data_IF_497625249798
#
_entry.id   IF_497625249798
#
_cell.length_a   1.000
_cell.length_b   1.000
_cell.length_c   1.000
_cell.angle_alpha   90.00
_cell.angle_beta   90.00
_cell.angle_gamma   90.00
#
_symmetry.space_group_name_H-M   'P 1'
#
loop_
_entity.id
_entity.type
_entity.pdbx_description
1 polymer ?
#
# COMPACT_ATOMS: atom_id res chain seq x y z
N UNK A 1 27.45 -28.46 15.37
CA UNK A 1 27.41 -27.33 15.31
C UNK A 1 28.75 -27.05 14.34
N UNK A 2 28.77 -26.13 13.18
CA UNK A 2 29.43 -25.77 12.63
C UNK A 2 30.51 -24.27 13.52
N UNK A 3 32.01 -24.47 13.77
CA UNK A 3 33.10 -23.86 14.54
C UNK A 3 33.15 -22.34 13.23
N UNK A 4 32.24 -22.44 12.16
CA UNK A 4 32.29 -20.82 10.87
C UNK A 4 31.16 -20.42 11.38
N UNK A 5 31.90 -18.68 11.34
CA UNK A 5 30.82 -17.55 11.07
C UNK A 5 30.53 -17.37 9.72
N UNK A 6 28.78 -17.38 10.14
CA UNK A 6 27.45 -17.92 8.64
C UNK A 6 27.05 -16.77 8.25
N UNK A 7 27.40 -15.64 8.89
CA UNK A 7 26.97 -14.06 8.97
C UNK A 7 26.01 -13.53 9.60
N UNK A 8 25.93 -12.66 9.80
CA UNK A 8 24.87 -11.44 10.82
C UNK A 8 23.74 -12.07 10.64
N UNK A 9 22.47 -11.76 11.64
CA UNK A 9 21.81 -12.50 11.78
C UNK A 9 20.79 -11.00 12.33
N UNK A 10 19.29 -10.62 12.27
CA UNK A 10 18.78 -10.18 12.97
C UNK A 10 17.58 -11.01 13.97
N UNK A 11 17.83 -11.11 15.11
CA UNK A 11 17.15 -11.84 16.09
C UNK A 11 16.01 -10.84 16.52
N UNK A 12 14.62 -11.64 15.96
CA UNK A 12 13.16 -11.27 15.56
C UNK A 12 12.79 -11.87 17.33
N UNK A 13 11.76 -11.38 17.72
CA UNK A 13 10.40 -11.82 18.59
C UNK A 13 9.71 -11.83 17.77
N UNK A 14 9.08 -13.55 18.50
CA UNK A 14 8.02 -13.92 17.60
C UNK A 14 6.70 -13.19 18.35
N UNK A 15 5.89 -13.45 17.54
CA UNK A 15 4.91 -12.24 18.13
C UNK A 15 3.94 -13.45 18.26
N UNK A 16 3.95 -13.39 19.84
CA UNK A 16 3.13 -13.96 21.08
C UNK A 16 2.18 -13.35 22.08
N UNK A 17 1.31 -13.57 22.61
CA UNK A 17 0.78 -13.62 24.07
C UNK A 17 1.37 -13.25 24.82
N UNK A 18 1.85 -12.19 25.42
CA UNK A 18 2.50 -11.98 26.69
C UNK A 18 2.25 -10.29 26.84
N UNK A 19 2.80 -10.10 28.44
CA UNK A 19 3.03 -8.92 28.56
C UNK A 19 4.07 -8.22 28.19
N UNK A 20 3.41 -6.37 27.62
CA UNK A 20 4.19 -5.55 26.89
C UNK A 20 4.42 -6.09 25.63
N UNK A 21 3.84 -7.47 25.13
CA UNK A 21 3.74 -7.70 23.73
C UNK A 21 1.92 -7.13 23.14
N UNK A 22 1.85 -8.54 22.49
CA UNK A 22 0.14 -8.49 22.39
C UNK A 22 -0.43 -8.85 23.49
N UNK A 23 -0.63 -7.84 24.28
CA UNK A 23 -1.29 -8.07 25.86
C UNK A 23 -2.08 -8.31 25.80
N UNK A 24 -2.87 -9.28 25.66
CA UNK A 24 -4.40 -9.76 25.39
C UNK A 24 -4.80 -10.99 26.56
N UNK A 25 -6.17 -11.26 26.74
CA UNK A 25 -6.22 -12.57 28.23
C UNK A 25 -6.05 -13.97 26.95
N UNK A 26 -5.04 -14.38 27.52
CA UNK A 26 -5.02 -15.92 26.58
C UNK A 26 -5.50 -16.79 27.34
N UNK A 27 -5.53 -17.98 26.19
CA UNK A 27 -6.48 -18.95 26.39
C UNK A 27 -5.74 -20.46 26.44
N UNK A 28 -5.06 -20.61 27.00
CA UNK A 28 -4.01 -21.80 27.45
C UNK A 28 -4.38 -23.67 27.62
N UNK A 29 -5.70 -23.41 27.34
CA UNK A 29 -6.24 -24.71 27.98
C UNK A 29 -7.16 -25.63 27.09
N UNK A 30 -7.32 -26.33 26.57
CA UNK A 30 -8.27 -27.15 25.92
C UNK A 30 -9.75 -26.65 26.64
N UNK A 31 -10.85 -26.33 25.62
CA UNK A 31 -11.75 -25.14 26.27
C UNK A 31 -12.81 -27.02 26.86
N UNK A 32 -13.21 -26.65 28.33
CA UNK A 32 -14.78 -27.49 29.02
C UNK A 32 -15.90 -27.04 28.83
N UNK A 33 -17.04 -27.62 28.81
CA UNK A 33 -18.08 -26.87 28.63
C UNK A 33 -18.80 -25.78 29.48
N UNK A 34 -17.62 -25.25 30.26
CA UNK A 34 -17.43 -24.23 31.18
C UNK A 34 -17.16 -23.16 30.82
N UNK A 35 -16.22 -23.42 30.28
CA UNK A 35 -15.40 -22.28 29.27
C UNK A 35 -15.54 -21.35 28.56
N UNK A 36 -15.53 -19.81 29.08
CA UNK A 36 -15.96 -18.58 27.86
C UNK A 36 -14.54 -18.62 26.75
N UNK A 37 -16.17 -18.95 25.87
CA UNK A 37 -15.40 -18.41 24.59
C UNK A 37 -14.79 -17.48 24.08
N UNK A 38 -15.22 -16.01 24.92
CA UNK A 38 -15.03 -14.74 24.45
C UNK A 38 -13.98 -14.40 24.96
N UNK A 39 -12.68 -14.84 24.93
CA UNK A 39 -11.50 -14.78 25.89
C UNK A 39 -10.60 -14.08 24.42
N UNK A 40 -9.12 -13.50 24.79
CA UNK A 40 -8.01 -13.19 23.52
C UNK A 40 -7.73 -14.27 22.83
N UNK A 41 -8.01 -13.39 21.47
CA UNK A 41 -7.55 -14.37 20.12
C UNK A 41 -6.26 -13.18 19.67
N UNK A 42 -5.61 -13.64 18.87
CA UNK A 42 -4.07 -13.12 18.22
C UNK A 42 -4.72 -13.64 16.75
N UNK A 43 -4.89 -13.13 15.54
CA UNK A 43 -5.08 -13.31 14.28
C UNK A 43 -4.53 -12.93 13.40
N UNK A 44 -4.04 -13.59 12.06
CA UNK A 44 -3.30 -12.59 11.07
C UNK A 44 -4.20 -12.91 9.77
N UNK A 45 -4.13 -11.93 9.21
CA UNK A 45 -4.90 -11.39 7.18
C UNK A 45 -3.35 -12.02 6.90
N UNK A 46 -3.44 -13.47 6.45
CA UNK A 46 -2.69 -13.89 5.72
C UNK A 46 -3.02 -14.66 4.24
N UNK A 47 -2.67 -14.33 3.62
CA UNK A 47 -3.31 -14.05 1.92
C UNK A 47 -2.95 -15.73 1.55
N UNK A 48 -1.18 -16.05 2.25
CA UNK A 48 -0.95 -18.03 1.90
C UNK A 48 -1.39 -18.58 2.83
N UNK A 49 -2.19 -18.32 3.85
CA UNK A 49 -2.82 -19.19 4.89
C UNK A 49 -3.53 -20.24 4.41
N UNK A 50 -2.80 -21.79 4.54
CA UNK A 50 -3.30 -23.27 4.44
C UNK A 50 -4.02 -23.72 5.51
N UNK A 51 -5.16 -24.20 5.19
CA UNK A 51 -5.63 -24.45 6.43
C UNK A 51 -5.16 -25.94 6.73
N UNK A 52 -4.61 -26.26 5.79
CA UNK A 52 -3.87 -28.20 6.59
C UNK A 52 -2.38 -27.73 7.08
N UNK A 53 -2.23 -26.63 7.65
CA UNK A 53 -0.37 -25.80 8.39
C UNK A 53 -0.92 -25.22 9.42
N UNK A 54 -2.62 -25.63 9.64
CA UNK A 54 -3.27 -24.65 10.73
C UNK A 54 -4.51 -23.93 10.84
N UNK A 55 -4.94 -23.26 11.95
CA UNK A 55 -6.31 -22.83 11.88
C UNK A 55 -6.70 -21.90 11.30
N UNK A 56 -7.65 -22.15 9.99
CA UNK A 56 -7.89 -20.69 9.22
C UNK A 56 -9.61 -21.07 9.17
N UNK A 57 -9.93 -19.78 8.38
CA UNK A 57 -11.12 -19.54 8.03
C UNK A 57 -10.99 -18.05 6.91
N UNK A 58 -12.16 -18.34 6.07
CA UNK A 58 -12.16 -17.27 5.09
C UNK A 58 -13.88 -16.59 5.31
N UNK A 59 -13.57 -15.15 5.23
CA UNK A 59 -14.47 -14.34 5.72
C UNK A 59 -15.55 -14.49 4.57
N UNK A 60 -16.93 -13.50 4.34
CA UNK A 60 -17.42 -13.92 3.29
C UNK A 60 -17.45 -12.83 2.34
N UNK A 61 -16.39 -11.75 2.29
CA UNK A 61 -15.52 -10.89 1.63
C UNK A 61 -14.33 -11.77 1.14
N UNK A 62 -13.98 -12.81 1.35
CA UNK A 62 -12.84 -13.68 0.65
C UNK A 62 -11.23 -13.09 1.64
N UNK A 63 -11.48 -12.36 2.56
CA UNK A 63 -10.00 -12.37 3.65
C UNK A 63 -10.02 -13.87 4.33
N UNK A 64 -8.71 -13.94 4.74
CA UNK A 64 -8.29 -15.36 4.80
C UNK A 64 -7.91 -15.06 5.62
N UNK A 65 -7.78 -15.69 6.94
CA UNK A 65 -7.40 -15.13 8.22
C UNK A 65 -6.86 -16.50 9.62
N UNK A 66 -5.94 -16.47 9.37
CA UNK A 66 -5.08 -17.23 10.63
C UNK A 66 -5.12 -16.97 12.03
N UNK A 67 -5.79 -17.80 12.82
CA UNK A 67 -5.96 -17.92 13.88
C UNK A 67 -4.27 -18.27 14.60
N UNK A 68 -3.54 -17.47 15.11
CA UNK A 68 -2.01 -17.99 16.31
C UNK A 68 -2.18 -17.80 17.37
N UNK A 69 -3.31 -17.30 17.89
CA UNK A 69 -4.25 -17.99 19.70
C UNK A 69 -5.41 -17.72 19.75
N UNK A 70 -5.81 -18.47 20.35
CA UNK A 70 -5.57 -20.07 21.25
C UNK A 70 -4.55 -20.85 19.83
N UNK A 71 -3.86 -21.34 20.37
CA UNK A 71 -2.92 -22.09 20.29
C UNK A 71 -3.50 -23.51 18.85
N UNK A 72 -2.97 -23.91 17.69
CA UNK A 72 -3.72 -25.13 17.01
C UNK A 72 -4.01 -25.96 17.63
N UNK A 73 -3.19 -26.54 18.59
CA UNK A 73 -3.26 -27.72 19.38
C UNK A 73 -4.32 -27.68 20.82
N UNK A 74 -4.57 -26.53 20.89
CA UNK A 74 -5.55 -25.70 22.25
C UNK A 74 -7.05 -25.96 21.25
N UNK A 75 -6.69 -24.51 20.53
CA UNK A 75 -8.05 -24.13 20.09
C UNK A 75 -9.57 -25.19 19.81
N UNK A 76 -10.74 -24.96 20.34
CA UNK A 76 -11.61 -26.02 19.69
C UNK A 76 -12.56 -25.31 18.62
N UNK A 77 -13.00 -26.00 18.34
CA UNK A 77 -14.25 -25.60 17.13
C UNK A 77 -15.17 -24.76 17.41
N UNK A 78 -15.44 -24.66 18.33
CA UNK A 78 -16.22 -23.64 19.00
C UNK A 78 -15.76 -22.00 18.87
N UNK A 79 -14.52 -22.29 19.23
CA UNK A 79 -13.70 -20.73 19.19
C UNK A 79 -12.99 -20.69 17.88
N UNK A 80 -12.83 -21.18 16.68
CA UNK A 80 -12.67 -20.62 16.16
C UNK A 80 -14.41 -20.31 15.31
N UNK A 81 -15.43 -21.05 15.34
CA UNK A 81 -16.97 -20.18 15.08
C UNK A 81 -16.99 -19.53 15.46
N UNK A 82 -16.83 -19.15 17.16
CA UNK A 82 -16.73 -17.83 17.48
C UNK A 82 -16.57 -16.32 17.17
N UNK A 83 -15.27 -16.63 16.79
CA UNK A 83 -14.03 -15.53 16.56
C UNK A 83 -14.66 -14.81 15.01
N UNK A 84 -14.44 -16.13 14.17
CA UNK A 84 -15.19 -16.18 12.88
C UNK A 84 -16.30 -15.03 12.79
N UNK A 85 -17.42 -15.50 13.78
CA UNK A 85 -18.97 -15.05 13.64
C UNK A 85 -18.86 -13.50 14.34
N UNK A 86 -17.52 -13.13 14.72
CA UNK A 86 -17.08 -12.05 15.57
C UNK A 86 -16.42 -11.40 14.52
N UNK A 87 -15.54 -11.68 13.67
CA UNK A 87 -15.36 -10.57 12.44
C UNK A 87 -16.32 -11.03 11.01
N UNK A 88 -17.34 -11.75 11.33
CA UNK A 88 -18.52 -11.61 9.91
C UNK A 88 -19.35 -9.87 10.84
N UNK A 89 -19.59 -9.78 12.39
CA UNK A 89 -20.06 -8.67 12.80
C UNK A 89 -19.60 -7.47 12.17
N UNK A 90 -18.18 -7.38 12.10
CA UNK A 90 -17.31 -6.62 11.95
C UNK A 90 -17.16 -6.29 10.09
N UNK A 91 -17.18 -6.88 9.81
CA UNK A 91 -17.68 -7.17 8.22
C UNK A 91 -18.98 -6.48 7.51
N UNK A 92 -19.42 -7.21 8.10
CA UNK A 92 -20.40 -6.78 7.91
C UNK A 92 -21.33 -5.53 8.12
N UNK A 93 -21.03 -4.66 8.93
CA UNK A 93 -20.83 -3.58 9.29
C UNK A 93 -19.80 -2.32 8.60
N UNK A 94 -18.43 -3.06 7.71
CA UNK A 94 -18.49 -2.58 6.80
C UNK A 94 -18.67 -2.18 5.75
N UNK A 95 -19.16 -3.22 4.97
CA UNK A 95 -19.83 -3.23 4.09
C UNK A 95 -21.46 -2.60 4.00
N UNK A 96 -21.76 -2.75 5.14
CA UNK A 96 -23.74 -1.72 5.39
C UNK A 96 -23.41 -0.57 4.62
N UNK A 97 -24.89 -0.29 4.42
CA UNK A 97 -24.91 1.12 3.76
C UNK A 97 -24.92 2.10 4.66
N UNK A 98 -25.12 2.35 6.02
CA UNK A 98 -24.66 2.61 7.14
C UNK A 98 -23.35 2.85 7.78
N UNK A 99 -22.55 2.14 7.09
CA UNK A 99 -20.99 1.75 7.31
C UNK A 99 -20.42 2.86 8.21
N UNK A 100 -20.50 4.26 8.34
CA UNK A 100 -20.40 5.15 8.67
C UNK A 100 -20.84 5.94 9.83
N UNK A 101 -21.82 5.13 10.32
CA UNK A 101 -22.38 5.61 11.64
C UNK A 101 -21.87 5.41 12.41
N UNK A 102 -21.88 5.97 13.62
CA UNK A 102 -20.98 6.41 14.91
C UNK A 102 -21.42 5.51 15.90
N UNK A 103 -22.56 4.86 15.80
CA UNK A 103 -23.30 3.52 17.14
C UNK A 103 -22.80 2.48 16.39
N UNK A 104 -23.30 2.02 14.90
CA UNK A 104 -23.79 0.70 14.34
C UNK A 104 -22.68 0.44 13.44
N UNK A 105 -21.72 1.71 12.49
CA UNK A 105 -20.84 1.24 11.84
C UNK A 105 -19.59 0.86 12.22
N UNK A 106 -18.64 0.72 10.94
CA UNK A 106 -17.07 -0.44 11.31
C UNK A 106 -16.42 -0.37 12.75
N UNK A 107 -16.59 1.10 12.61
CA UNK A 107 -15.73 2.26 13.77
C UNK A 107 -16.16 1.37 15.23
N UNK A 108 -16.97 0.87 15.44
CA UNK A 108 -17.59 0.56 16.78
C UNK A 108 -16.79 -0.81 17.10
N UNK A 109 -16.34 -1.68 15.77
CA UNK A 109 -15.49 -2.79 16.28
C UNK A 109 -13.74 -2.78 15.72
N UNK A 110 -13.47 -1.62 15.83
CA UNK A 110 -12.40 -1.28 15.32
C UNK A 110 -11.67 -0.28 16.51
N UNK A 111 -10.43 -0.36 17.08
CA UNK A 111 -10.02 0.43 17.99
C UNK A 111 -8.97 1.33 16.92
N UNK A 112 -9.49 2.84 16.39
CA UNK A 112 -9.27 3.23 15.49
C UNK A 112 -7.83 3.73 15.38
N UNK A 113 -7.11 3.95 16.93
CA UNK A 113 -5.96 4.59 17.66
C UNK A 113 -5.12 3.47 16.97
N UNK A 114 -4.69 2.45 17.25
CA UNK A 114 -4.03 1.18 16.48
C UNK A 114 -4.46 0.63 15.12
N UNK A 115 -5.28 1.21 14.14
CA UNK A 115 -6.11 0.94 13.24
C UNK A 115 -4.97 2.31 12.30
N UNK A 116 -4.68 3.37 13.14
CA UNK A 116 -4.62 4.85 12.58
C UNK A 116 -2.93 4.40 12.16
N UNK A 117 -2.66 4.09 13.72
CA UNK A 117 -0.96 3.81 14.03
C UNK A 117 0.00 2.78 12.86
N UNK A 118 -0.82 1.49 12.25
CA UNK A 118 -0.71 0.30 11.94
C UNK A 118 -0.56 0.97 10.33
N UNK A 119 -1.41 1.47 10.13
CA UNK A 119 -1.29 2.27 8.90
C UNK A 119 -0.03 3.43 8.17
N UNK A 120 -0.26 4.73 9.19
CA UNK A 120 1.14 5.24 9.39
C UNK A 120 2.16 4.71 9.30
N UNK A 121 2.32 3.18 10.09
CA UNK A 121 3.42 2.65 9.80
C UNK A 121 3.98 1.57 8.95
N UNK A 122 3.01 1.05 7.90
CA UNK A 122 3.20 0.51 7.04
C UNK A 122 3.02 1.84 5.94
N UNK A 123 2.43 2.72 5.80
CA UNK A 123 3.04 3.79 4.81
C UNK A 123 4.31 4.52 4.73
N UNK A 124 4.49 4.30 6.06
CA UNK A 124 5.55 4.98 6.41
C UNK A 124 7.21 4.06 5.86
N UNK A 125 6.97 2.64 5.87
CA UNK A 125 7.61 1.56 5.67
C UNK A 125 7.76 1.54 4.57
N UNK A 126 6.56 1.73 3.47
CA UNK A 126 6.12 1.07 2.09
C UNK A 126 6.28 0.22 1.70
N UNK A 127 5.82 -1.06 2.90
CA UNK A 127 5.86 -2.67 2.84
C UNK A 127 5.21 -2.79 1.52
N UNK A 128 5.59 -3.46 0.48
CA UNK A 128 4.43 -3.91 -0.09
C UNK A 128 3.51 -5.37 0.12
N UNK A 129 3.50 -5.77 1.32
CA UNK A 129 3.39 -6.86 1.73
C UNK A 129 2.26 -6.40 2.71
N UNK A 130 2.04 -5.20 3.31
CA UNK A 130 1.67 -4.83 4.73
C UNK A 130 0.25 -5.17 5.01
N UNK A 131 -0.64 -5.23 3.83
CA UNK A 131 -2.01 -5.46 3.95
C UNK A 131 -2.42 -7.36 3.20
N UNK A 132 -1.36 -7.70 3.12
CA UNK A 132 -1.51 -9.29 3.39
C UNK A 132 -0.96 -10.51 3.62
N UNK A 133 0.17 -9.59 4.88
CA UNK A 133 0.63 -10.23 6.36
C UNK A 133 0.13 -9.38 7.66
N UNK A 134 -1.03 -8.83 7.76
CA UNK A 134 -1.20 -8.02 9.03
C UNK A 134 -1.71 -8.95 10.01
N UNK A 135 -0.97 -9.05 11.61
CA UNK A 135 -1.69 -9.54 12.44
C UNK A 135 -2.55 -8.48 13.36
N UNK A 136 -3.60 -8.95 13.75
CA UNK A 136 -4.49 -8.13 14.70
C UNK A 136 -4.96 -8.71 15.96
N UNK A 137 -5.70 -8.29 16.84
CA UNK A 137 -6.28 -9.16 18.09
C UNK A 137 -7.47 -8.78 18.45
N UNK A 138 -8.06 -9.60 19.24
CA UNK A 138 -9.58 -9.57 19.83
C UNK A 138 -8.68 -9.54 21.50
N UNK A 139 -9.66 -8.26 22.01
CA UNK A 139 -9.55 -8.81 23.94
C UNK A 139 -10.90 -9.61 24.15
N UNK A 140 -10.55 -9.85 25.18
CA UNK A 140 -11.24 -10.28 26.10
C UNK A 140 -12.68 -9.63 26.10
N UNK A 141 -14.28 -10.06 26.38
CA UNK A 141 -14.95 -8.95 26.57
C UNK A 141 -15.19 -7.60 25.65
N UNK A 142 -14.21 -7.61 24.53
CA UNK A 142 -13.89 -6.50 24.14
C UNK A 142 -14.22 -6.58 22.15
N UNK A 143 -15.23 -5.80 22.03
CA UNK A 143 -15.75 -6.28 20.48
C UNK A 143 -15.10 -5.50 19.51
N UNK A 144 -14.00 -4.97 19.89
CA UNK A 144 -12.85 -4.17 19.00
C UNK A 144 -11.71 -5.20 18.53
N UNK A 145 -11.70 -5.10 17.25
CA UNK A 145 -10.28 -5.75 16.98
C UNK A 145 -9.24 -4.24 16.83
N UNK A 146 -7.96 -4.72 17.25
CA UNK A 146 -6.66 -3.78 17.58
C UNK A 146 -5.59 -4.47 16.34
N UNK A 147 -4.98 -3.17 15.89
CA UNK A 147 -4.12 -3.67 14.72
C UNK A 147 -2.67 -3.51 14.95
N UNK A 148 -1.67 -4.39 13.89
CA UNK A 148 -0.81 -5.18 14.96
C UNK A 148 -0.29 -6.24 15.46
N UNK A 149 0.73 -6.17 16.20
CA UNK A 149 2.12 -5.74 15.68
C UNK A 149 2.34 -6.02 14.06
N UNK A 150 3.81 -5.14 13.66
CA UNK A 150 3.73 -5.15 11.92
C UNK A 150 4.65 -6.44 12.53
N UNK A 151 4.85 -7.45 11.63
CA UNK A 151 5.80 -8.77 10.60
C UNK A 151 6.31 -8.40 9.32
N UNK A 152 7.34 -9.30 9.28
CA UNK A 152 7.75 -9.02 7.83
C UNK A 152 7.90 -8.04 7.24
N UNK A 153 9.03 -7.30 7.19
CA UNK A 153 9.05 -5.93 6.59
C UNK A 153 10.82 -5.88 5.78
N UNK A 154 11.10 -6.58 5.34
CA UNK A 154 12.24 -6.75 4.48
C UNK A 154 12.41 -6.44 3.65
N UNK A 155 11.15 -6.56 3.01
CA UNK A 155 10.89 -5.88 1.91
C UNK A 155 10.45 -4.48 1.87
N UNK A 156 10.58 -3.70 3.07
CA UNK A 156 10.49 -2.84 2.99
C UNK A 156 11.38 -1.40 2.68
N UNK A 157 10.86 -0.05 3.05
CA UNK A 157 12.02 0.77 2.05
C UNK A 157 12.53 0.63 0.96
N UNK A 158 11.60 0.76 0.27
CA UNK A 158 12.31 0.89 -1.52
C UNK A 158 12.79 -0.99 -1.83
N UNK A 159 12.67 -1.95 -1.33
CA UNK A 159 13.51 -2.77 -1.04
C UNK A 159 12.95 -4.04 -1.85
N UNK A 160 11.99 -3.53 -3.04
CA UNK A 160 11.06 -4.58 -3.87
C UNK A 160 10.87 -4.28 -5.00
N UNK A 161 11.77 -4.91 -5.97
CA UNK A 161 12.05 -4.83 -7.58
C UNK A 161 10.53 -5.18 -8.31
N UNK A 162 9.77 -5.88 -7.53
CA UNK A 162 8.25 -5.82 -8.00
C UNK A 162 7.40 -4.43 -8.30
N UNK A 163 7.80 -3.46 -7.67
CA UNK A 163 6.86 -1.86 -7.24
C UNK A 163 7.58 -1.08 -8.25
N UNK A 164 8.86 -1.20 -8.12
CA UNK A 164 9.93 -0.40 -8.71
C UNK A 164 10.30 0.97 -7.42
N UNK A 165 10.04 2.04 -7.30
CA UNK A 165 10.43 3.08 -6.65
C UNK A 165 9.06 3.37 -5.87
N UNK A 166 8.90 3.23 -4.76
CA UNK A 166 7.58 3.52 -4.14
C UNK A 166 7.90 5.14 -2.77
N UNK A 167 8.77 5.75 -2.87
CA UNK A 167 9.17 6.95 -2.45
C UNK A 167 8.18 7.82 -2.38
N UNK A 168 7.36 8.12 -3.85
CA UNK A 168 6.18 9.11 -3.58
C UNK A 168 5.39 8.22 -4.31
N UNK A 169 4.44 7.21 -3.52
CA UNK A 169 3.74 5.92 -3.88
C UNK A 169 3.00 5.73 -2.17
N UNK A 170 1.60 5.48 -2.62
CA UNK A 170 0.73 5.39 -1.46
C UNK A 170 0.87 3.55 -1.53
N UNK A 171 1.54 2.60 -0.53
CA UNK A 171 1.10 1.06 -0.36
C UNK A 171 -0.04 0.68 -0.72
N UNK A 172 -1.34 1.47 0.21
CA UNK A 172 -2.67 0.94 -0.05
C UNK A 172 -2.98 1.28 -1.17
N UNK A 173 -2.78 1.24 -2.62
CA UNK A 173 -2.73 2.00 -4.21
C UNK A 173 -1.78 0.94 -4.94
N UNK A 174 -0.89 0.40 -3.81
CA UNK A 174 0.13 -0.07 -4.97
C UNK A 174 0.20 -1.87 -4.58
N UNK A 175 -0.29 -1.94 -3.40
CA UNK A 175 -0.21 -3.55 -2.82
C UNK A 175 0.40 -4.23 -3.31
N UNK A 176 0.66 -5.36 -3.30
CA UNK A 176 0.70 -6.87 -3.74
C UNK A 176 -0.69 -7.73 -3.61
N UNK A 177 -0.86 -8.38 -4.73
CA UNK A 177 -2.27 -9.24 -4.45
C UNK A 177 -3.15 -8.75 -3.63
N UNK A 178 -3.91 -7.44 -4.04
CA UNK A 178 -5.15 -6.59 -4.34
C UNK A 178 -6.37 -7.31 -4.31
N UNK A 179 -6.29 -8.56 -4.51
CA UNK A 179 -7.50 -9.81 -4.80
C UNK A 179 -7.66 -10.22 -3.54
N UNK A 180 -7.17 -10.46 -2.69
CA UNK A 180 -6.67 -11.88 -1.83
C UNK A 180 -6.94 -11.59 -0.16
N UNK A 181 -7.01 -10.03 0.26
CA UNK A 181 -6.98 -9.28 1.43
C UNK A 181 -7.86 -7.96 1.61
N UNK A 182 -7.60 -7.34 0.44
CA UNK A 182 -7.85 -5.63 0.41
C UNK A 182 -9.39 -4.80 0.39
N UNK A 183 -10.24 -6.26 0.42
CA UNK A 183 -11.90 -5.25 0.59
C UNK A 183 -12.33 -4.55 1.55
N UNK A 184 -11.34 -5.40 3.19
CA UNK A 184 -11.55 -3.99 4.35
C UNK A 184 -11.26 -3.02 4.14
N UNK A 185 -9.69 -2.56 3.79
CA UNK A 185 -8.79 -1.18 3.95
C UNK A 185 -9.45 -0.70 2.60
N UNK A 186 -9.72 -1.03 1.48
CA UNK A 186 -10.61 -0.28 -0.20
C UNK A 186 -11.69 0.40 0.85
N UNK A 187 -12.41 -0.41 1.92
CA UNK A 187 -13.45 0.12 1.93
C UNK A 187 -13.15 1.55 3.06
N UNK A 188 -12.14 1.06 4.01
CA UNK A 188 -12.00 2.04 5.36
C UNK A 188 -11.19 3.09 4.76
N UNK A 189 -10.73 3.13 2.93
CA UNK A 189 -9.78 3.98 2.81
C UNK A 189 -11.20 4.78 1.98
N UNK A 190 -12.06 4.66 1.91
CA UNK A 190 -13.58 5.36 1.51
C UNK A 190 -13.69 6.50 2.40
N UNK A 191 -13.34 5.86 3.63
CA UNK A 191 -13.82 6.98 5.07
C UNK A 191 -13.37 8.12 5.26
N UNK A 192 -14.35 9.59 4.88
CA UNK A 192 -13.46 10.69 4.64
C UNK A 192 -12.88 10.87 6.33
N UNK A 193 -13.33 10.47 7.93
CA UNK A 193 -13.01 11.12 8.62
C UNK A 193 -11.32 10.44 8.91
N UNK A 194 -11.43 8.72 8.63
CA UNK A 194 -10.07 7.96 8.61
C UNK A 194 -8.80 8.87 8.20
N UNK A 195 -8.81 9.53 6.88
CA UNK A 195 -7.90 10.34 6.61
C UNK A 195 -7.61 11.83 7.61
N UNK A 196 -8.28 11.99 7.80
CA UNK A 196 -8.24 13.68 8.52
C UNK A 196 -7.71 12.65 10.10
N UNK A 197 -7.75 12.04 10.47
CA UNK A 197 -7.21 11.62 11.91
C UNK A 197 -6.15 10.87 11.60
N UNK A 198 -5.28 10.14 10.18
CA UNK A 198 -4.39 9.98 9.85
C UNK A 198 -3.54 11.27 10.02
N UNK A 199 -3.85 11.86 9.14
CA UNK A 199 -3.10 13.38 8.67
C UNK A 199 -2.85 13.78 10.29
N UNK A 200 -3.87 14.06 11.10
CA UNK A 200 -3.55 14.72 12.33
C UNK A 200 -2.62 13.81 13.27
N UNK A 201 -2.54 12.59 13.21
CA UNK A 201 -1.96 11.63 14.08
C UNK A 201 -0.48 12.05 13.35
N UNK A 202 -0.12 11.90 12.29
CA UNK A 202 0.88 11.92 11.70
C UNK A 202 1.77 13.33 11.58
N UNK A 203 1.02 14.35 12.04
CA UNK A 203 1.35 15.91 12.18
C UNK A 203 1.79 15.56 13.27
N UNK A 204 1.62 15.22 14.54
CA UNK A 204 1.77 14.82 15.79
C UNK A 204 3.12 14.45 16.01
N UNK A 205 3.27 13.20 15.22
CA UNK A 205 4.59 12.38 14.99
C UNK A 205 5.44 13.24 14.37
N UNK A 206 5.22 13.78 13.40
CA UNK A 206 6.29 15.09 12.90
C UNK A 206 7.04 16.21 13.89
N UNK A 207 5.86 16.63 14.64
CA UNK A 207 5.67 17.55 15.93
C UNK A 207 6.80 16.92 16.66
N UNK A 208 6.74 15.81 17.37
CA UNK A 208 7.24 15.28 17.99
C UNK A 208 8.85 14.55 17.62
N UNK A 209 9.67 14.69 16.47
CA UNK A 209 10.41 14.43 15.28
C UNK A 209 10.92 13.28 15.32
N UNK A 210 9.35 12.88 14.44
CA UNK A 210 9.76 11.31 14.14
C UNK A 210 10.88 11.38 13.16
N UNK A 211 10.86 12.19 11.82
CA UNK A 211 12.09 12.54 10.75
C UNK A 211 13.18 12.57 11.60
N UNK A 212 13.34 13.75 12.13
CA UNK A 212 14.86 13.23 13.25
C UNK A 212 15.67 11.95 13.75
N UNK A 213 13.81 11.13 14.72
CA UNK A 213 14.22 9.81 15.35
C UNK A 213 14.62 9.34 14.62
N UNK A 214 13.77 8.83 13.49
CA UNK A 214 14.34 7.45 12.38
C UNK A 214 15.92 7.76 11.79
N UNK A 215 16.10 8.85 10.76
CA UNK A 215 17.15 8.94 10.78
C UNK A 215 18.44 9.07 11.39
N UNK A 216 17.93 9.37 13.29
CA UNK A 216 19.21 9.26 13.94
C UNK A 216 19.76 7.51 14.22
N UNK A 217 18.09 6.99 14.23
CA UNK A 217 18.01 5.66 14.64
C UNK A 217 18.76 4.94 13.30
N UNK A 218 18.98 5.12 12.34
CA UNK A 218 19.59 4.76 10.81
C UNK A 218 20.95 4.53 10.89
N UNK A 219 21.45 5.48 11.73
CA UNK A 219 22.74 5.90 11.71
C UNK A 219 23.67 5.46 13.26
N UNK A 220 22.77 5.01 14.05
CA UNK A 220 22.92 4.35 15.23
C UNK A 220 23.33 3.05 14.79
N UNK A 221 22.21 2.37 14.32
CA UNK A 221 21.90 1.18 14.32
C UNK A 221 23.03 0.70 12.83
N UNK A 222 23.76 1.16 12.08
CA UNK A 222 24.61 1.45 11.21
C UNK A 222 25.96 1.19 12.04
N UNK A 223 26.01 1.87 12.72
CA UNK A 223 27.05 1.84 14.02
C UNK A 223 27.46 1.00 14.69
N UNK A 224 26.46 0.70 14.99
CA UNK A 224 26.22 -0.72 16.23
C UNK A 224 26.41 -1.74 15.65
N UNK A 225 26.62 -2.11 14.34
CA UNK A 225 26.18 -3.22 13.29
C UNK A 225 27.65 -3.35 12.72
N UNK A 226 28.65 -2.14 12.76
CA UNK A 226 29.67 -2.23 12.05
C UNK A 226 30.68 -3.42 11.84
N UNK A 227 31.25 -3.72 12.73
CA UNK A 227 31.54 -5.25 12.79
C UNK A 227 31.47 -6.59 11.97
N UNK A 228 29.99 -6.57 12.68
CA UNK A 228 28.97 -7.83 12.28
C UNK A 228 29.12 -7.58 10.73
N UNK A 229 28.81 -6.90 10.29
CA UNK A 229 28.37 -5.97 8.62
C UNK A 229 29.86 -6.15 8.17
N UNK A 230 30.90 -5.83 8.14
CA UNK A 230 32.12 -5.87 7.50
C UNK A 230 32.42 -7.42 7.27
N UNK A 231 32.50 -8.34 8.57
CA UNK A 231 32.57 -9.60 8.17
C UNK A 231 31.22 -10.72 7.37
N UNK A 232 30.01 -10.16 7.38
CA UNK A 232 29.05 -10.46 6.57
C UNK A 232 29.09 -10.08 5.22
N UNK A 233 29.37 -8.98 4.52
CA UNK A 233 30.03 -8.35 3.54
C UNK A 233 31.19 -9.30 2.70
N UNK A 234 32.07 -9.65 3.75
CA UNK A 234 33.41 -10.62 2.79
C UNK A 234 32.65 -12.21 2.96
N UNK A 235 31.38 -12.35 3.21
CA UNK A 235 31.20 -13.78 3.05
C UNK A 235 29.77 -13.71 1.89
N UNK A 236 29.15 -12.37 1.94
CA UNK A 236 28.05 -12.00 1.06
C UNK A 236 27.94 -10.84 0.60
N UNK A 237 28.29 -10.93 -0.58
CA UNK A 237 28.62 -9.34 -1.32
C UNK A 237 27.32 -8.44 -1.30
N UNK A 238 28.04 -7.53 -1.47
CA UNK A 238 26.81 -6.74 -1.35
C UNK A 238 25.85 -6.12 -2.46
N UNK A 239 26.83 -6.34 -3.87
CA UNK A 239 26.22 -5.74 -5.05
C UNK A 239 26.05 -7.08 -5.58
N UNK A 240 25.84 -8.31 -4.78
CA UNK A 240 25.00 -9.58 -5.53
C UNK A 240 23.36 -9.24 -4.96
N UNK A 241 22.44 -9.69 -5.67
CA UNK A 241 21.13 -9.95 -5.79
C UNK A 241 20.66 -11.31 -4.74
N UNK A 242 20.26 -11.08 -3.48
CA UNK A 242 19.85 -12.31 -2.84
C UNK A 242 18.69 -12.48 -2.47
N UNK A 243 17.95 -11.44 -2.75
CA UNK A 243 16.08 -11.73 -2.90
C UNK A 243 15.49 -10.54 -3.94
N UNK A 244 14.91 -9.45 -3.61
CA UNK A 244 14.15 -8.98 -4.23
C UNK A 244 14.78 -7.34 -4.75
N UNK A 245 15.82 -7.41 -4.06
CA UNK A 245 16.48 -6.28 -4.02
C UNK A 245 16.86 -5.06 -5.65
N UNK A 246 15.78 -4.09 -5.34
CA UNK A 246 15.45 -3.09 -6.18
C UNK A 246 16.75 -2.09 -6.38
N UNK A 247 17.83 -2.49 -5.84
CA UNK A 247 19.18 -1.54 -6.02
C UNK A 247 20.10 -2.10 -5.51
N UNK A 248 21.00 -2.47 -6.10
CA UNK A 248 22.45 -3.27 -5.58
C UNK A 248 23.29 -1.86 -5.30
N UNK A 249 24.01 -2.01 -4.43
CA UNK A 249 24.67 -0.66 -4.04
C UNK A 249 26.65 -1.42 -3.96
N UNK A 250 26.93 -0.97 -4.23
CA UNK A 250 28.65 -0.96 -4.07
C UNK A 250 29.20 -0.85 -2.97
N UNK A 251 28.40 -0.53 -2.06
CA UNK A 251 28.78 -0.14 -0.70
C UNK A 251 27.98 0.04 0.22
N UNK A 252 28.36 -0.07 1.63
CA UNK A 252 27.15 0.21 2.90
C UNK A 252 26.77 1.71 2.88
N UNK A 253 27.82 2.67 2.72
CA UNK A 253 27.45 3.99 2.70
C UNK A 253 26.63 4.45 1.81
N UNK A 254 26.52 3.93 0.42
CA UNK A 254 26.00 4.08 -0.79
C UNK A 254 24.00 3.42 -0.40
N UNK A 255 24.01 2.03 0.57
CA UNK A 255 22.41 1.94 0.82
C UNK A 255 22.27 2.80 2.61
N UNK A 256 22.72 3.51 2.98
CA UNK A 256 22.51 3.60 4.10
C UNK A 256 21.75 5.17 3.33
N UNK A 257 22.60 6.03 2.28
CA UNK A 257 22.40 6.83 1.96
C UNK A 257 21.32 7.13 1.26
N UNK A 258 21.00 5.77 0.21
CA UNK A 258 19.57 5.69 0.21
C UNK A 258 18.68 5.07 0.93
N UNK A 259 18.40 4.45 1.75
CA UNK A 259 18.02 4.39 2.84
C UNK A 259 17.25 5.72 3.45
N UNK A 260 18.36 6.78 3.71
CA UNK A 260 17.89 7.94 4.53
C UNK A 260 17.09 8.85 3.61
N UNK A 261 17.66 8.61 1.98
CA UNK A 261 17.08 9.92 0.93
C UNK A 261 15.42 9.33 1.07
N UNK A 262 15.24 8.06 0.59
CA UNK A 262 14.44 7.18 0.77
C UNK A 262 12.78 7.68 1.31
N UNK A 263 13.41 7.33 3.50
CA UNK A 263 12.83 7.93 4.81
C UNK A 263 12.51 9.57 4.48
N UNK A 264 12.93 10.50 4.32
CA UNK A 264 13.92 11.73 4.39
C UNK A 264 12.61 12.23 3.38
N UNK A 265 11.99 11.89 2.17
CA UNK A 265 11.14 12.15 0.20
C UNK A 265 9.49 12.07 1.17
N UNK A 266 10.40 10.33 1.35
CA UNK A 266 8.56 9.85 1.90
C UNK A 266 8.08 10.41 2.81
N UNK A 267 8.46 10.72 3.99
CA UNK A 267 8.35 11.58 5.59
C UNK A 267 7.58 12.74 5.01
N UNK A 268 8.31 13.51 4.22
CA UNK A 268 7.47 14.75 3.41
C UNK A 268 6.27 14.33 2.10
N UNK A 269 6.32 13.47 1.56
CA UNK A 269 5.12 13.23 0.59
C UNK A 269 4.34 12.80 1.65
N UNK A 270 4.29 11.30 2.31
CA UNK A 270 3.01 11.27 3.05
C UNK A 270 2.25 12.67 3.95
N UNK A 271 3.56 13.22 4.39
CA UNK A 271 2.71 14.45 5.77
C UNK A 271 1.44 15.09 4.15
N UNK A 272 1.96 15.41 3.02
CA UNK A 272 1.04 15.92 1.62
C UNK A 272 -0.01 15.70 1.37
N UNK A 273 0.69 13.84 1.03
CA UNK A 273 -0.54 13.33 0.66
C UNK A 273 -1.66 12.77 1.84
N UNK A 274 -1.40 12.73 3.44
CA UNK A 274 -2.16 12.68 3.82
C UNK A 274 -3.07 13.75 4.35
N UNK A 275 -2.58 14.85 4.40
CA UNK A 275 -3.10 16.43 4.39
C UNK A 275 -4.29 16.71 3.14
N UNK A 276 -3.82 16.14 2.07
CA UNK A 276 -4.41 15.87 0.70
C UNK A 276 -5.91 15.41 0.72
N UNK A 277 -5.34 14.16 0.81
CA UNK A 277 -6.93 13.20 1.47
C UNK A 277 -7.60 13.22 2.99
N UNK A 278 -7.19 13.95 3.42
CA UNK A 278 -7.29 14.99 4.93
C UNK A 278 -9.12 15.87 4.29
N UNK A 279 -8.87 16.41 3.14
CA UNK A 279 -9.33 17.56 2.35
C UNK A 279 -10.41 16.71 1.42
N UNK A 280 -10.61 16.01 1.08
CA UNK A 280 -10.76 15.05 -0.15
C UNK A 280 -10.27 15.04 -1.75
N UNK A 281 -9.05 15.36 -1.85
CA UNK A 281 -8.20 15.18 -2.32
C UNK A 281 -7.66 13.97 -2.64
N UNK A 282 -8.02 13.38 -3.55
CA UNK A 282 -7.27 11.74 -3.62
C UNK A 282 -6.98 12.10 -5.08
N UNK A 283 -5.29 11.89 -5.43
CA UNK A 283 -5.00 12.05 -6.38
C UNK A 283 -4.65 10.64 -7.33
N UNK A 284 -4.93 9.18 -6.51
CA UNK A 284 -4.66 7.88 -6.53
C UNK A 284 -5.84 7.33 -7.52
N UNK A 285 -7.07 8.42 -7.15
CA UNK A 285 -8.72 7.68 -7.80
C UNK A 285 -8.84 8.65 -9.05
N UNK A 286 -7.59 9.88 -9.26
CA UNK A 286 -7.55 10.88 -10.12
C UNK A 286 -6.82 10.43 -11.01
N UNK A 287 -6.51 9.20 -11.54
CA UNK A 287 -5.53 8.47 -12.45
C UNK A 287 -7.16 9.01 -13.57
N UNK A 288 -7.02 9.58 -14.48
CA UNK A 288 -8.25 9.85 -15.53
C UNK A 288 -8.33 8.43 -16.37
N UNK A 289 -9.93 7.92 -16.28
CA UNK A 289 -10.80 7.26 -16.77
C UNK A 289 -10.21 8.11 -18.22
N UNK A 290 -9.31 7.24 -19.16
CA UNK A 290 -9.41 7.12 -20.25
C UNK A 290 -10.56 6.20 -20.37
N UNK A 291 -11.46 7.12 -21.00
CA UNK A 291 -12.25 5.68 -21.34
C UNK A 291 -11.48 4.50 -22.06
N UNK A 292 -11.59 3.78 -21.79
CA UNK A 292 -11.08 2.08 -22.96
C UNK A 292 -11.10 2.84 -24.03
N UNK A 293 -10.16 2.56 -24.94
CA UNK A 293 -10.62 2.87 -26.53
C UNK A 293 -11.23 2.31 -26.65
N UNK A 294 -12.77 2.98 -26.85
CA UNK A 294 -13.87 2.16 -27.61
C UNK A 294 -13.61 2.13 -29.03
N UNK A 295 -12.91 0.29 -28.91
CA UNK A 295 -12.86 -0.44 -30.39
C UNK A 295 -12.56 1.13 -31.72
N UNK A 296 -11.02 1.17 -31.77
CA UNK A 296 -10.94 2.20 -33.19
C UNK A 296 -10.36 0.95 -33.90
N UNK A 297 -10.73 0.23 -34.98
CA UNK A 297 -9.51 0.14 -35.76
C UNK A 297 -9.13 0.74 -36.66
N UNK A 298 -7.60 1.23 -36.11
CA UNK A 298 -6.57 2.52 -35.88
C UNK A 298 -5.58 1.96 -35.87
N UNK A 299 -4.31 2.12 -36.30
CA UNK A 299 -3.40 1.89 -36.53
C UNK A 299 -2.32 2.39 -35.32
N UNK A 300 -2.61 3.05 -34.48
CA UNK A 300 -2.38 4.33 -33.45
C UNK A 300 -3.35 4.33 -32.10
N UNK A 301 -2.12 4.85 -30.81
CA UNK A 301 -2.50 5.19 -29.97
C UNK A 301 -2.27 7.17 -29.79
N UNK A 302 -3.17 7.52 -29.02
CA UNK A 302 -2.41 9.08 -28.50
C UNK A 302 -2.07 8.93 -27.20
N UNK A 303 -0.69 9.34 -26.83
CA UNK A 303 -0.20 9.54 -25.41
C UNK A 303 0.02 10.99 -25.38
N UNK A 304 0.27 11.32 -23.77
CA UNK A 304 0.37 12.49 -23.14
C UNK A 304 1.55 12.32 -22.39
N UNK A 305 3.21 13.16 -22.76
CA UNK A 305 4.36 12.58 -21.67
C UNK A 305 4.04 13.84 -21.25
N UNK A 306 3.93 13.54 -19.79
CA UNK A 306 4.30 14.53 -18.48
C UNK A 306 6.04 15.28 -18.89
N UNK A 307 6.81 14.36 -18.65
CA UNK A 307 8.14 14.53 -18.40
C UNK A 307 8.55 15.91 -19.99
N UNK A 308 7.79 15.89 -21.14
CA UNK A 308 8.09 16.73 -22.00
C UNK A 308 6.92 17.66 -22.52
N UNK A 309 6.27 17.49 -21.85
CA UNK A 309 4.66 18.02 -21.96
C UNK A 309 4.10 18.09 -23.26
N UNK A 310 4.37 16.60 -24.12
CA UNK A 310 3.47 16.34 -25.59
C UNK A 310 2.65 15.32 -25.80
N UNK A 311 1.87 15.75 -27.07
CA UNK A 311 1.06 14.90 -27.47
C UNK A 311 1.65 13.76 -28.29
N UNK A 312 1.33 12.83 -28.61
CA UNK A 312 2.17 11.48 -29.49
C UNK A 312 1.06 11.05 -29.91
N UNK A 313 1.53 10.48 -31.60
CA UNK A 313 0.59 9.40 -32.44
C UNK A 313 1.32 8.43 -31.99
N UNK A 314 1.27 7.13 -31.69
CA UNK A 314 2.12 6.29 -31.58
C UNK A 314 1.60 5.20 -32.57
N UNK A 315 2.24 4.48 -33.42
CA UNK A 315 1.76 3.58 -34.30
C UNK A 315 1.97 2.08 -33.23
N UNK A 316 1.02 1.22 -33.93
CA UNK A 316 -0.07 0.22 -32.74
C UNK A 316 0.92 -1.24 -33.18
N UNK A 317 1.68 -1.04 -34.23
CA UNK A 317 3.10 -2.14 -34.81
C UNK A 317 3.93 -1.09 -35.80
N UNK A 318 4.78 -2.46 -35.72
CA UNK A 318 5.88 -1.72 -36.54
C UNK A 318 5.36 -1.42 -37.97
N UNK A 319 4.05 -2.30 -38.53
CA UNK A 319 3.58 -1.62 -40.15
C UNK A 319 2.69 -0.65 -40.29
N UNK A 320 2.04 -0.27 -38.94
CA UNK A 320 1.47 1.18 -38.91
C UNK A 320 2.24 2.26 -39.72
N UNK A 321 1.45 3.03 -39.60
CA UNK A 321 1.80 4.72 -39.64
C UNK A 321 1.04 5.58 -39.44
N UNK A 322 1.87 6.46 -38.82
CA UNK A 322 1.24 7.91 -38.48
C UNK A 322 -0.29 8.43 -38.97
N UNK A 323 -1.36 8.85 -38.20
CA UNK A 323 -2.38 9.18 -39.12
C UNK A 323 -1.71 10.64 -39.56
N UNK A 324 -2.22 10.98 -40.51
CA UNK A 324 -2.21 12.40 -41.45
C UNK A 324 -3.39 12.54 -41.22
N UNK A 325 -3.47 13.98 -40.94
CA UNK A 325 -4.47 15.10 -41.52
C UNK A 325 -4.51 16.18 -40.69
N UNK A 326 -5.23 16.64 -39.97
CA UNK A 326 -5.35 18.21 -39.16
C UNK A 326 -5.65 17.61 -37.96
N UNK A 327 -5.45 18.50 -36.26
CA UNK A 327 -5.35 18.17 -35.08
C UNK A 327 -6.12 20.03 -34.60
N UNK A 328 -6.76 20.02 -33.87
CA UNK A 328 -6.92 20.72 -33.06
C UNK A 328 -7.24 20.65 -31.55
N UNK A 329 -6.66 21.61 -30.65
CA UNK A 329 -6.78 21.81 -28.90
C UNK A 329 -7.61 22.75 -28.20
N UNK A 330 -8.65 22.14 -27.86
CA UNK A 330 -9.92 23.58 -27.34
C UNK A 330 -9.81 23.18 -25.75
N UNK A 331 -9.63 24.60 -24.98
CA UNK A 331 -10.07 24.53 -23.82
C UNK A 331 -11.26 24.17 -23.42
N UNK A 332 -11.75 23.62 -22.10
CA UNK A 332 -13.33 23.44 -22.01
C UNK A 332 -14.30 24.59 -22.51
N UNK A 333 -13.75 25.73 -22.11
CA UNK A 333 -14.22 26.88 -22.91
C UNK A 333 -14.88 26.52 -24.39
N UNK A 334 -14.96 25.59 -24.62
CA UNK A 334 -14.59 25.93 -26.31
C UNK A 334 -13.62 26.88 -27.29
N UNK A 335 -12.83 27.43 -26.61
CA UNK A 335 -11.76 28.02 -27.48
C UNK A 335 -10.27 27.34 -27.75
N UNK A 336 -10.66 27.20 -28.89
CA UNK A 336 -9.18 26.35 -29.78
C UNK A 336 -7.92 27.44 -29.74
N UNK A 337 -7.02 27.02 -28.94
CA UNK A 337 -6.00 27.05 -28.22
C UNK A 337 -4.44 26.80 -29.67
N UNK A 338 -4.69 25.65 -29.71
CA UNK A 338 -3.59 25.48 -30.75
C UNK A 338 -4.16 24.77 -32.10
N UNK A 339 -4.03 24.38 -32.62
CA UNK A 339 -4.33 23.81 -33.99
C UNK A 339 -3.14 23.45 -35.09
N UNK A 340 -3.39 22.40 -35.84
CA UNK A 340 -2.26 21.94 -36.89
C UNK A 340 -2.04 21.06 -37.62
N UNK A 341 -1.47 20.62 -38.56
CA UNK A 341 -1.23 19.30 -39.32
C UNK A 341 -0.96 18.35 -38.39
N UNK A 342 -1.11 17.04 -38.20
CA UNK A 342 -0.75 15.96 -37.78
C UNK A 342 0.98 15.77 -37.41
N UNK A 343 1.51 15.76 -36.68
CA UNK A 343 3.39 15.69 -36.28
C UNK A 343 3.29 14.10 -35.60
N UNK A 344 4.65 14.36 -35.52
CA UNK A 344 5.29 13.15 -34.64
C UNK A 344 4.67 13.58 -33.02
N UNK A 345 4.92 14.77 -33.08
CA UNK A 345 4.73 15.48 -31.56
C UNK A 345 4.08 17.09 -31.92
N UNK A 346 3.21 17.01 -30.76
CA UNK A 346 2.60 17.94 -30.36
C UNK A 346 3.24 18.66 -29.74
N UNK A 347 3.61 19.88 -29.05
CA UNK A 347 3.82 21.03 -27.93
C UNK A 347 2.96 20.91 -27.75
N UNK A 348 2.56 21.25 -26.01
CA UNK A 348 1.58 21.68 -25.26
C UNK A 348 2.39 22.82 -24.60
N UNK A 349 3.13 23.80 -24.59
CA UNK A 349 4.10 25.09 -24.00
C UNK A 349 2.69 26.02 -23.80
N UNK A 350 1.63 26.22 -24.67
CA UNK A 350 1.00 27.45 -24.55
C UNK A 350 -0.47 27.02 -23.89
N UNK A 351 -0.40 25.55 -23.30
CA UNK A 351 -1.58 25.61 -22.89
C UNK A 351 -1.30 25.91 -20.89
N UNK A 352 -2.54 26.06 -20.61
CA UNK A 352 -2.44 26.40 -18.76
C UNK A 352 -2.79 24.88 -18.63
N UNK A 353 -2.61 25.16 -17.02
CA UNK A 353 -3.21 24.03 -15.96
C UNK A 353 -4.72 23.46 -16.47
N UNK A 354 -5.12 22.54 -16.35
CA UNK A 354 -6.48 21.95 -17.06
C UNK A 354 -6.85 21.25 -17.62
N UNK A 355 -8.09 21.04 -17.89
CA UNK A 355 -8.69 20.14 -18.93
C UNK A 355 -8.64 20.78 -20.26
N UNK A 356 -8.85 20.34 -21.36
CA UNK A 356 -8.01 20.35 -22.53
C UNK A 356 -9.16 19.16 -23.48
N UNK A 357 -9.64 19.41 -24.93
CA UNK A 357 -9.86 18.59 -25.48
C UNK A 357 -9.39 18.69 -27.12
N UNK A 358 -8.50 17.57 -27.23
CA UNK A 358 -7.89 17.11 -28.93
C UNK A 358 -9.11 16.34 -29.68
N UNK A 359 -9.06 17.20 -30.45
CA UNK A 359 -9.98 16.77 -31.48
C UNK A 359 -8.94 16.90 -33.13
N UNK A 360 -9.32 15.47 -34.23
CA UNK A 360 -8.12 15.41 -35.00
C UNK A 360 -8.94 15.08 -36.29
N UNK A 361 -8.99 15.08 -37.67
CA UNK A 361 -9.52 14.60 -38.46
C UNK A 361 -8.42 13.86 -39.52
N UNK A 362 -8.83 12.72 -39.97
CA UNK A 362 -7.57 11.94 -40.89
C UNK A 362 -8.01 12.46 -42.27
N UNK A 363 -7.06 12.08 -43.48
CA UNK A 363 -6.96 12.81 -44.60
C UNK A 363 -8.73 11.94 -45.28
N UNK A 364 -8.86 11.06 -44.86
CA UNK A 364 -10.51 10.32 -45.29
C UNK A 364 -11.65 11.51 -44.98
N UNK A 365 -11.62 12.13 -44.28
CA UNK A 365 -12.58 13.39 -43.31
C UNK A 365 -13.23 12.81 -42.03
N UNK A 366 -12.52 11.77 -41.68
CA UNK A 366 -13.25 10.87 -40.10
C UNK A 366 -12.19 11.90 -39.02
N UNK A 367 -13.27 12.41 -37.89
CA UNK A 367 -13.10 12.87 -37.05
C UNK A 367 -12.71 12.25 -35.41
N UNK A 368 -12.17 12.38 -34.72
CA UNK A 368 -11.89 11.72 -33.60
C UNK A 368 -11.59 12.68 -32.52
N UNK A 369 -11.96 12.69 -31.25
CA UNK A 369 -11.66 13.62 -30.24
C UNK A 369 -10.98 12.49 -28.67
N UNK A 370 -10.25 13.40 -27.91
CA UNK A 370 -9.85 12.64 -26.51
C UNK A 370 -9.85 13.94 -25.85
N UNK A 371 -10.44 13.80 -24.47
CA UNK A 371 -10.04 14.43 -23.21
C UNK A 371 -8.51 14.06 -22.62
N UNK A 372 -8.17 15.44 -22.54
CA UNK A 372 -6.31 15.23 -21.95
C UNK A 372 -6.15 16.53 -20.39
N UNK A 373 -5.48 16.04 -19.84
CA UNK A 373 -5.41 17.14 -18.43
C UNK A 373 -3.98 17.40 -18.32
N UNK A 374 -3.60 18.81 -18.45
CA UNK A 374 -2.17 19.28 -18.00
C UNK A 374 -2.44 19.73 -16.47
N UNK A 375 -1.24 19.30 -16.02
CA UNK A 375 -1.16 19.62 -14.00
C UNK A 375 -0.88 20.75 -13.59
#
# INVERSE_FOLDING_TARGET
>A
MLDAYVGTYQLTDQIDIRKKRVDITEQPEILTSLSNITGGYLLEIDGGADPDEGTVFTTAKGVKIAVKSPDEDVIAQSQTDYIAAHIQKFENALFADNWLNPVSGYRRYCDMPSLISWYIASELTGNPSAFSSTYFYKEKDDDKLYWGPMWDYEMAFNNDDRHGDLTESLIISRNYNAAKSFPWFERVNQDPAFFAEVSEAYQTLLGKGLKSHVLQFIDDTSAAIEQSRMLNFGIYPIDAKVHRELVLFSSYAEGIRYLKDFIDRRIDFLSQRFADRAVGKDPETSLPEFPALQNSTDDYYLVFSESDNTLRFIPADATAQQPVGTFAIASVAGTTVISGQISERIHLDTLGHGVHIISWTDMSGRTRAAKFTIK
#
